data_IF_045798303703
#
_entry.id   IF_045798303703
#
_cell.length_a   1.000
_cell.length_b   1.000
_cell.length_c   1.000
_cell.angle_alpha   90.00
_cell.angle_beta   90.00
_cell.angle_gamma   90.00
#
_symmetry.space_group_name_H-M   'P 1'
#
loop_
_entity.id
_entity.type
_entity.pdbx_description
1 polymer ?
#
# COMPACT_ATOMS: atom_id res chain seq x y z
N UNK A 1 14.16 -15.55 4.34
CA UNK A 1 13.14 -14.11 4.47
C UNK A 1 11.55 -14.61 3.42
N UNK A 2 10.66 -14.28 4.85
CA UNK A 2 9.64 -14.28 4.28
C UNK A 2 8.79 -13.30 3.94
N UNK A 3 8.01 -13.16 2.61
CA UNK A 3 7.52 -12.14 2.39
C UNK A 3 5.93 -12.64 2.33
N UNK A 4 5.28 -11.36 3.15
CA UNK A 4 3.66 -11.62 3.43
C UNK A 4 3.00 -10.01 2.33
N UNK A 5 2.12 -10.93 1.66
CA UNK A 5 1.33 -10.01 1.10
C UNK A 5 -0.21 -9.35 1.77
N UNK A 6 -0.07 -8.00 1.85
CA UNK A 6 -0.94 -7.62 2.93
C UNK A 6 -2.20 -7.40 2.38
N UNK A 7 -2.47 -8.46 1.14
CA UNK A 7 -3.90 -7.97 1.00
C UNK A 7 -4.99 -8.98 1.18
N UNK A 8 -3.76 -10.64 0.90
CA UNK A 8 -4.17 -11.52 1.35
C UNK A 8 -3.82 -12.47 2.49
N UNK A 9 -3.36 -11.23 3.29
CA UNK A 9 -2.42 -11.68 4.29
C UNK A 9 -1.70 -13.72 4.52
N UNK A 10 -1.57 -13.88 3.50
CA UNK A 10 -0.49 -15.28 2.86
C UNK A 10 0.77 -14.87 2.49
N UNK A 11 1.74 -15.84 2.74
CA UNK A 11 2.79 -15.90 2.50
C UNK A 11 3.05 -15.62 1.22
N UNK A 12 3.70 -14.52 0.59
CA UNK A 12 3.82 -14.23 -1.02
C UNK A 12 4.79 -14.55 -1.32
N UNK A 13 5.50 -16.14 -2.58
CA UNK A 13 6.39 -15.90 -3.21
C UNK A 13 7.25 -14.95 -3.48
N UNK A 14 8.60 -15.23 -4.18
CA UNK A 14 9.84 -14.23 -4.85
C UNK A 14 8.55 -13.62 -5.48
N UNK A 15 9.45 -12.30 -5.65
CA UNK A 15 8.86 -11.71 -6.92
C UNK A 15 9.16 -12.11 -8.01
N UNK A 16 8.29 -12.17 -9.26
CA UNK A 16 8.40 -12.55 -10.26
C UNK A 16 9.62 -11.53 -11.27
N UNK A 17 9.98 -10.05 -10.83
CA UNK A 17 10.94 -9.59 -11.26
C UNK A 17 12.14 -8.88 -10.35
N UNK A 18 12.74 -8.12 -10.51
CA UNK A 18 13.99 -7.56 -10.15
C UNK A 18 13.08 -6.75 -8.97
N UNK A 19 13.75 -5.88 -8.11
CA UNK A 19 13.74 -5.46 -6.59
C UNK A 19 14.80 -3.98 -6.90
N UNK A 20 13.68 -2.53 -6.81
CA UNK A 20 14.25 -1.46 -7.03
C UNK A 20 14.12 -0.90 -6.07
N UNK A 21 15.46 -0.95 -4.79
CA UNK A 21 15.78 -0.52 -3.70
C UNK A 21 15.33 1.18 -3.60
N UNK A 22 14.95 1.90 -2.99
CA UNK A 22 14.75 3.29 -3.06
C UNK A 22 14.49 3.94 -1.47
N UNK A 23 15.79 4.73 -1.06
CA UNK A 23 15.49 5.05 0.17
C UNK A 23 14.99 6.08 0.48
N UNK A 24 14.78 5.98 2.21
CA UNK A 24 13.67 6.95 2.76
C UNK A 24 13.46 8.90 2.16
N UNK A 25 15.45 8.97 1.79
CA UNK A 25 15.36 10.36 1.80
C UNK A 25 15.27 10.64 0.14
N UNK A 26 15.16 9.93 -0.83
CA UNK A 26 14.87 10.33 -1.97
C UNK A 26 14.32 11.20 -2.88
N UNK A 27 15.03 11.96 -3.29
CA UNK A 27 14.27 13.22 -3.89
C UNK A 27 13.34 12.98 -4.87
N UNK A 28 12.72 14.21 -5.18
CA UNK A 28 11.51 13.97 -6.26
C UNK A 28 12.33 13.37 -7.42
N UNK A 29 13.06 13.69 -8.14
CA UNK A 29 13.83 13.13 -9.00
C UNK A 29 14.32 11.63 -9.37
N UNK A 30 14.87 11.38 -8.16
CA UNK A 30 15.18 10.10 -7.98
C UNK A 30 13.75 8.69 -7.61
N UNK A 31 12.83 9.72 -7.32
CA UNK A 31 11.74 8.53 -6.82
C UNK A 31 10.64 8.80 -8.64
N UNK A 32 10.98 9.52 -9.35
CA UNK A 32 10.21 9.84 -10.66
C UNK A 32 10.97 8.84 -11.84
N UNK A 33 12.30 8.84 -11.44
CA UNK A 33 13.46 7.81 -12.57
C UNK A 33 13.24 6.64 -12.11
N UNK A 34 12.77 5.83 -10.68
CA UNK A 34 12.84 4.66 -10.44
C UNK A 34 11.54 4.38 -10.95
N UNK A 35 10.28 4.86 -10.32
CA UNK A 35 9.31 4.58 -11.41
C UNK A 35 9.23 4.24 -12.75
N UNK A 36 9.95 5.49 -13.48
CA UNK A 36 9.85 4.98 -14.89
C UNK A 36 11.00 3.55 -15.16
N UNK A 37 11.64 3.52 -14.69
CA UNK A 37 12.18 1.55 -14.67
C UNK A 37 11.81 0.97 -14.66
N UNK A 38 11.12 0.91 -13.37
CA UNK A 38 10.28 -0.46 -12.63
C UNK A 38 8.44 0.09 -13.58
N UNK A 39 8.39 0.80 -14.43
CA UNK A 39 7.28 0.64 -14.93
C UNK A 39 7.61 -0.27 -16.53
N UNK A 40 8.75 -0.06 -17.21
CA UNK A 40 9.09 -0.11 -18.51
C UNK A 40 9.91 -1.81 -17.82
N UNK A 41 10.19 -2.09 -17.30
CA UNK A 41 10.60 -3.04 -16.72
C UNK A 41 9.69 -4.41 -15.38
N UNK A 42 8.99 -3.72 -15.69
CA UNK A 42 7.84 -4.18 -14.50
C UNK A 42 8.43 -4.55 -12.75
N UNK A 43 9.09 -4.27 -12.72
CA UNK A 43 10.28 -4.50 -11.35
C UNK A 43 8.83 -4.02 -10.14
N UNK A 44 9.66 -4.11 -8.69
CA UNK A 44 9.00 -3.79 -7.51
C UNK A 44 9.68 -2.68 -6.78
N UNK A 45 9.34 -1.52 -6.30
CA UNK A 45 9.84 -0.75 -5.64
C UNK A 45 9.94 -1.27 -3.78
N UNK A 46 11.18 -1.18 -3.63
CA UNK A 46 11.15 -1.58 -2.07
C UNK A 46 11.47 -0.80 -1.30
N UNK A 47 11.50 -0.11 -0.47
CA UNK A 47 11.06 1.12 0.76
C UNK A 47 12.18 0.28 2.31
N UNK A 48 13.23 0.75 2.00
CA UNK A 48 14.04 -0.17 3.34
C UNK A 48 13.98 1.03 4.65
N UNK A 49 13.11 0.31 5.57
CA UNK A 49 12.72 1.17 7.20
C UNK A 49 14.10 0.99 7.98
N UNK A 50 14.53 2.04 8.56
CA UNK A 50 15.97 1.96 9.45
C UNK A 50 15.50 1.84 10.22
N UNK A 51 14.39 2.68 11.23
CA UNK A 51 13.49 2.16 12.40
C UNK A 51 12.12 2.46 12.48
N UNK A 52 11.62 1.54 13.03
CA UNK A 52 9.96 1.15 13.23
C UNK A 52 9.25 2.38 13.06
N UNK A 53 10.33 3.55 13.87
CA UNK A 53 9.37 5.07 14.32
C UNK A 53 9.35 5.78 12.82
N UNK A 54 10.06 5.57 12.01
CA UNK A 54 10.72 6.35 10.36
C UNK A 54 9.21 6.30 9.67
N UNK A 55 8.35 7.78 10.25
CA UNK A 55 7.05 7.84 9.02
C UNK A 55 7.22 7.74 7.37
N UNK A 56 8.62 8.39 7.23
CA UNK A 56 9.03 8.75 5.82
C UNK A 56 8.77 7.60 4.39
N UNK A 57 8.73 6.61 4.81
CA UNK A 57 8.59 5.73 4.05
C UNK A 57 7.24 5.57 3.50
N UNK A 58 5.94 5.75 4.75
CA UNK A 58 4.80 5.61 4.36
C UNK A 58 4.75 7.02 3.90
N UNK A 59 5.38 8.09 3.64
CA UNK A 59 4.98 9.49 2.77
C UNK A 59 5.56 8.72 1.52
N UNK A 60 6.60 8.22 0.75
CA UNK A 60 7.08 8.05 -0.13
C UNK A 60 5.98 7.00 -0.69
N UNK A 61 5.70 6.39 -0.15
CA UNK A 61 4.77 4.96 -1.02
C UNK A 61 3.44 5.63 -1.27
N UNK A 62 3.01 6.88 -0.49
CA UNK A 62 1.63 7.20 -0.64
C UNK A 62 2.07 8.29 -1.90
N UNK A 63 3.53 8.77 -2.37
CA UNK A 63 3.62 9.95 -3.11
C UNK A 63 3.60 8.89 -4.93
N UNK A 64 4.31 7.65 -4.66
CA UNK A 64 4.63 6.83 -5.42
C UNK A 64 3.15 6.67 -5.94
N UNK A 65 1.82 6.46 -5.33
CA UNK A 65 0.24 6.26 -5.55
C UNK A 65 -0.19 7.41 -6.21
N UNK A 66 0.32 8.63 -5.62
CA UNK A 66 -0.83 9.80 -5.95
C UNK A 66 0.05 10.88 -7.01
N UNK A 67 1.72 10.84 -7.04
CA UNK A 67 2.00 11.48 -7.75
C UNK A 67 2.25 11.37 -9.22
N UNK A 68 3.53 9.97 -8.86
CA UNK A 68 3.68 9.32 -10.00
C UNK A 68 3.00 7.57 -10.77
N UNK A 69 1.54 7.63 -9.85
CA UNK A 69 0.20 6.52 -10.58
C UNK A 69 1.28 5.24 -10.95
N UNK A 70 2.11 4.85 -10.15
CA UNK A 70 2.62 3.91 -10.22
C UNK A 70 1.45 2.11 -9.29
N UNK A 71 1.51 1.93 -10.52
CA UNK A 71 0.35 0.99 -10.27
C UNK A 71 1.17 -0.95 -10.24
N UNK A 72 2.64 -0.51 -10.03
CA UNK A 72 3.53 -2.10 -9.82
C UNK A 72 3.52 -2.19 -8.49
N UNK A 73 4.10 -3.00 -7.90
CA UNK A 73 4.55 -3.79 -6.69
C UNK A 73 5.32 -2.93 -5.85
N UNK A 74 4.71 -2.50 -4.57
CA UNK A 74 5.59 -1.71 -3.56
C UNK A 74 5.54 -2.38 -2.25
N UNK A 75 6.81 -2.84 -2.09
CA UNK A 75 7.01 -3.66 -1.17
C UNK A 75 8.13 -3.16 0.51
N UNK A 76 7.43 -3.17 1.44
CA UNK A 76 8.31 -2.43 3.18
C UNK A 76 9.23 -3.45 3.09
N UNK A 77 10.73 -3.15 3.41
CA UNK A 77 11.51 -4.16 3.71
C UNK A 77 12.47 -3.30 4.91
N UNK A 78 12.81 -4.08 6.00
CA UNK A 78 13.59 -3.46 7.17
C UNK A 78 12.77 -3.56 8.47
N UNK A 79 13.06 -2.73 8.92
CA UNK A 79 12.41 -2.82 10.52
C UNK A 79 10.72 -2.45 10.38
N UNK A 80 9.90 -3.37 9.95
CA UNK A 80 8.61 -3.39 10.48
C UNK A 80 7.66 -3.93 11.46
N UNK A 81 6.51 -3.63 12.17
CA UNK A 81 6.19 -4.38 13.27
C UNK A 81 4.91 -4.52 13.05
N UNK A 82 3.81 -5.48 13.16
CA UNK A 82 2.59 -6.04 12.74
C UNK A 82 1.52 -4.95 12.84
N UNK A 83 1.62 -4.13 13.91
CA UNK A 83 0.76 -3.21 14.16
C UNK A 83 0.68 -2.30 13.48
N UNK A 84 1.65 -2.17 12.43
CA UNK A 84 2.31 -1.06 11.10
C UNK A 84 1.23 -1.73 10.03
N UNK A 85 0.64 -2.98 9.75
CA UNK A 85 0.16 -3.22 8.85
C UNK A 85 -0.71 -3.03 8.01
N UNK A 86 -2.00 -2.89 8.69
CA UNK A 86 -2.65 -1.66 8.07
C UNK A 86 -2.05 -0.48 7.45
N UNK A 87 -1.69 0.43 8.25
CA UNK A 87 -0.97 1.14 7.99
C UNK A 87 -0.65 1.41 6.59
N UNK A 88 1.14 0.50 6.30
CA UNK A 88 1.24 0.19 5.40
C UNK A 88 0.21 -0.03 4.79
N UNK A 89 -0.49 -0.88 4.34
CA UNK A 89 -1.63 -1.65 3.53
C UNK A 89 -2.32 0.14 2.85
N UNK A 90 -2.67 0.53 3.86
CA UNK A 90 -3.39 1.86 3.54
C UNK A 90 -2.80 3.28 2.85
N UNK A 91 -1.18 3.06 2.94
CA UNK A 91 -0.26 3.95 1.99
C UNK A 91 -0.11 3.73 0.76
N UNK A 92 -0.36 2.30 0.91
CA UNK A 92 -0.77 1.71 -0.81
C UNK A 92 0.94 0.54 -0.93
N UNK A 93 1.37 0.26 0.30
CA UNK A 93 2.28 -1.15 0.20
C UNK A 93 1.61 -2.39 -0.25
N UNK A 94 1.84 -2.91 -0.82
CA UNK A 94 1.43 -4.15 -1.27
C UNK A 94 1.97 -5.54 -0.67
N UNK A 95 3.18 -5.44 -0.60
CA UNK A 95 3.89 -6.47 0.23
C UNK A 95 4.56 -5.86 1.95
N UNK A 96 5.41 -6.74 2.38
CA UNK A 96 6.18 -6.27 3.52
C UNK A 96 7.04 -7.85 3.46
N UNK A 97 8.37 -7.62 3.88
CA UNK A 97 9.34 -8.88 3.77
C UNK A 97 9.51 -8.99 5.24
N UNK A 98 9.39 -10.02 5.89
CA UNK A 98 10.16 -10.02 7.07
C UNK A 98 11.22 -10.88 7.41
N UNK A 99 11.80 -10.32 8.75
CA UNK A 99 12.74 -11.09 8.91
C UNK A 99 12.63 -12.78 9.19
N UNK A 100 11.60 -12.19 10.17
CA UNK A 100 11.19 -14.10 10.57
C UNK A 100 9.77 -14.25 10.38
N UNK A 101 9.62 -15.75 9.63
CA UNK A 101 8.43 -16.15 9.58
C UNK A 101 7.44 -16.82 10.92
N UNK A 102 7.99 -16.91 11.81
CA UNK A 102 7.67 -16.71 12.95
C UNK A 102 6.09 -15.91 13.45
N UNK A 103 6.76 -14.67 12.94
CA UNK A 103 5.86 -13.26 13.13
C UNK A 103 4.07 -13.49 11.99
N UNK A 104 4.46 -14.46 11.47
CA UNK A 104 2.92 -14.36 10.48
C UNK A 104 1.79 -14.46 11.34
N UNK A 105 1.62 -15.32 12.17
CA UNK A 105 0.05 -14.88 12.89
C UNK A 105 -0.01 -13.88 13.06
N UNK A 106 1.06 -12.91 13.97
CA UNK A 106 0.43 -11.53 14.51
C UNK A 106 0.34 -10.63 13.00
N UNK A 107 1.15 -10.72 12.21
CA UNK A 107 0.67 -10.18 11.31
C UNK A 107 -0.93 -10.32 10.10
N UNK A 108 -1.24 -11.62 10.52
CA UNK A 108 -3.28 -11.72 9.95
C UNK A 108 -3.41 -11.45 11.08
N UNK A 109 -3.34 -11.23 12.21
CA UNK A 109 -4.04 -10.63 12.99
C UNK A 109 -4.29 -9.08 13.07
N UNK A 110 -2.81 -8.66 12.67
CA UNK A 110 -3.13 -7.07 12.98
C UNK A 110 -4.26 -6.54 11.51
N UNK A 111 -3.75 -7.42 10.12
CA UNK A 111 -4.44 -6.67 9.30
C UNK A 111 -5.61 -7.39 9.29
N UNK A 112 -6.41 -8.03 10.09
CA UNK A 112 -7.95 -8.54 10.97
C UNK A 112 -8.64 -7.22 11.85
N UNK A 113 -7.37 -6.75 12.47
CA UNK A 113 -8.00 -6.03 13.55
C UNK A 113 -8.80 -4.29 13.64
N UNK A 114 -8.71 -3.89 12.20
CA UNK A 114 -9.54 -2.53 12.39
C UNK A 114 -9.23 -2.27 10.08
N UNK A 115 -10.95 -2.44 9.47
CA UNK A 115 -11.21 -2.53 8.19
C UNK A 115 -11.55 -0.92 7.79
N UNK A 116 -12.28 -0.01 9.28
CA UNK A 116 -13.13 1.38 9.34
C UNK A 116 -12.13 2.28 9.48
N UNK A 117 -11.89 3.31 8.65
CA UNK A 117 -10.68 4.66 8.73
C UNK A 117 -11.64 5.67 8.17
N UNK A 118 -11.74 6.55 8.98
CA UNK A 118 -12.09 7.78 8.98
C UNK A 118 -11.90 8.47 7.57
N UNK A 119 -10.69 8.52 7.72
CA UNK A 119 -9.72 9.28 6.80
C UNK A 119 -9.17 8.54 5.01
N UNK A 120 -9.48 9.70 4.06
CA UNK A 120 -8.93 8.77 3.03
C UNK A 120 -7.55 8.33 2.78
N UNK A 121 -7.12 7.29 2.17
CA UNK A 121 -5.69 7.06 2.07
C UNK A 121 -5.69 6.83 0.76
N UNK A 122 -4.31 6.25 0.08
CA UNK A 122 -3.87 5.95 -1.56
C UNK A 122 -4.87 4.38 -1.62
N UNK A 123 -5.01 3.82 -0.42
CA UNK A 123 -5.69 2.21 -0.54
C UNK A 123 -7.22 2.56 0.23
N UNK A 124 -7.63 3.23 0.55
CA UNK A 124 -9.08 3.01 0.66
C UNK A 124 -9.68 2.29 0.47
N UNK A 125 -10.39 1.24 1.40
CA UNK A 125 -11.47 0.44 1.01
C UNK A 125 -12.79 1.06 0.95
N UNK A 126 -13.30 2.18 1.40
CA UNK A 126 -14.14 2.45 1.52
C UNK A 126 -14.57 4.28 1.38
N UNK A 127 -14.49 4.47 0.37
CA UNK A 127 -14.81 6.33 0.06
C UNK A 127 -16.27 6.44 0.60
N UNK A 128 -16.03 6.59 2.22
CA UNK A 128 -17.30 6.79 2.32
C UNK A 128 -18.49 8.07 2.44
N UNK A 129 -17.67 9.09 1.87
CA UNK A 129 -18.25 10.20 1.45
C UNK A 129 -19.06 10.11 -0.38
N UNK A 130 -17.78 9.40 -1.04
CA UNK A 130 -18.21 9.49 -2.72
C UNK A 130 -19.13 8.64 -2.97
N UNK A 131 -18.84 6.91 -1.97
CA UNK A 131 -19.80 6.45 -2.74
C UNK A 131 -21.41 6.63 -2.15
N UNK A 132 -21.52 7.36 -1.12
CA UNK A 132 -22.53 7.82 -0.13
C UNK A 132 -23.52 8.90 -1.06
N UNK A 133 -22.51 9.59 -1.77
CA UNK A 133 -22.68 11.01 -2.26
C UNK A 133 -23.71 10.30 -3.65
N UNK A 134 -22.62 9.32 -4.42
CA UNK A 134 -23.42 8.60 -5.92
C UNK A 134 -24.85 7.33 -5.43
N UNK A 135 -24.77 6.99 -4.27
CA UNK A 135 -25.93 6.09 -4.41
C UNK A 135 -26.57 6.96 -4.40
N UNK A 136 -27.17 8.18 -3.50
CA UNK A 136 -28.51 9.30 -3.44
C UNK A 136 -28.39 10.06 -5.11
N UNK A 137 -27.25 10.22 -5.46
CA UNK A 137 -27.67 10.30 -7.02
C UNK A 137 -28.31 9.41 -7.39
N UNK A 138 -27.79 8.03 -7.93
CA UNK A 138 -28.46 6.97 -8.29
C UNK A 138 -30.08 6.89 -7.91
N UNK A 139 -30.22 7.09 -6.54
CA UNK A 139 -31.96 7.10 -6.10
C UNK A 139 -32.69 8.53 -6.23
N UNK A 140 -32.50 9.33 -6.52
CA UNK A 140 -33.32 10.32 -7.24
C UNK A 140 -33.40 10.35 -8.42
N UNK A 141 -32.50 9.53 -9.90
CA UNK A 141 -32.49 9.75 -11.04
C UNK A 141 -33.35 8.26 -11.51
N UNK A 142 -33.12 7.33 -10.47
CA UNK A 142 -34.58 6.46 -10.93
C UNK A 142 -35.64 6.84 -10.59
N UNK A 143 -36.10 7.65 -9.22
CA UNK A 143 -37.35 7.44 -9.12
C UNK A 143 -37.86 9.16 -10.02
N UNK A 144 -37.08 9.74 -10.62
CA UNK A 144 -37.18 10.83 -11.64
C UNK A 144 -37.58 10.55 -13.13
N UNK A 145 -37.32 8.60 -13.19
CA UNK A 145 -37.43 8.01 -14.25
C UNK A 145 -39.05 7.36 -13.98
N UNK A 146 -39.01 6.88 -13.10
CA UNK A 146 -40.39 6.05 -12.46
C UNK A 146 -41.94 7.08 -12.59
N UNK A 147 -41.75 8.24 -12.67
CA UNK A 147 -42.66 9.21 -12.54
C UNK A 147 -43.20 9.41 -13.75
#
# INVERSE_FOLDING_TARGET
MARVDLKSASLAGTPLGGIIALTVTATREERASAVAVARESGLSIAIPFARFNDGRGFSIARLLRSEHDFSGEILATGHTIPDQALHLLRCGFDAVELSDSARLPQWKKSLKSCWRAYQTAARNPLTLRREAALKKNQNSRELEKAA
#
